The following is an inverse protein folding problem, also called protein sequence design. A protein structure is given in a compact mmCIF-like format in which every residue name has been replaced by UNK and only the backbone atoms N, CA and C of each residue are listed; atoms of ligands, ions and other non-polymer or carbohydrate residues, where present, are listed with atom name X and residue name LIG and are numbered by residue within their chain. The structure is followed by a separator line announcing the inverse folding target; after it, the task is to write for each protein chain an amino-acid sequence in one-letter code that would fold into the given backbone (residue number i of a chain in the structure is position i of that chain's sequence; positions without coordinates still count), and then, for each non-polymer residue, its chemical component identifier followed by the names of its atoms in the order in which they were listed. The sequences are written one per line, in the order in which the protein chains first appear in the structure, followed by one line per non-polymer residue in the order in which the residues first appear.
data_IF_719479656969
#
_entry.id   IF_719479656969
#
_cell.length_a   1.000
_cell.length_b   1.000
_cell.length_c   1.000
_cell.angle_alpha   90.00
_cell.angle_beta   90.00
_cell.angle_gamma   90.00
#
_symmetry.space_group_name_H-M   'P 1'
#
loop_
_entity.id
_entity.type
_entity.pdbx_description
1 polymer ?
#
# COMPACT_ATOMS: atom_id res chain seq x y z
N UNK A 1 -12.79 7.66 13.46
CA UNK A 1 -11.96 6.48 12.29
C UNK A 1 -10.21 6.23 13.10
N UNK A 2 -9.88 5.46 12.80
CA UNK A 2 -8.55 5.58 12.85
C UNK A 2 -7.42 6.43 12.25
N UNK A 3 -6.48 7.49 12.55
CA UNK A 3 -5.83 8.47 11.73
C UNK A 3 -4.79 7.30 11.12
N UNK A 4 -3.94 6.25 11.79
CA UNK A 4 -2.83 5.58 11.61
C UNK A 4 -3.51 4.14 11.09
N UNK A 5 -2.50 3.72 9.82
CA UNK A 5 -2.88 2.57 9.22
C UNK A 5 -1.55 1.51 8.99
N UNK A 6 -1.47 0.53 9.38
CA UNK A 6 -0.17 -0.65 8.72
C UNK A 6 -0.98 -0.87 8.01
N UNK A 7 -0.19 -1.64 6.74
CA UNK A 7 -0.15 -3.00 5.72
C UNK A 7 0.72 -3.69 6.07
N UNK A 8 0.62 -5.03 6.14
CA UNK A 8 1.58 -5.87 5.83
C UNK A 8 1.16 -6.46 4.65
N UNK A 9 2.19 -7.59 3.87
CA UNK A 9 1.91 -8.10 2.56
C UNK A 9 2.68 -9.21 3.46
N UNK A 10 1.98 -10.58 3.14
CA UNK A 10 2.79 -11.47 3.86
C UNK A 10 2.40 -12.95 2.84
N UNK A 11 3.80 -13.32 2.92
CA UNK A 11 3.72 -14.98 1.69
C UNK A 11 2.89 -16.44 2.29
N UNK A 12 2.02 -16.04 1.65
CA UNK A 12 1.67 -17.43 1.70
C UNK A 12 2.01 -18.73 2.28
N UNK A 13 3.05 -19.17 1.44
CA UNK A 13 3.80 -20.11 1.28
C UNK A 13 5.12 -20.03 2.44
N UNK A 14 5.35 -18.96 2.97
CA UNK A 14 6.69 -19.25 3.72
C UNK A 14 6.17 -18.32 4.99
N UNK A 15 4.83 -17.73 5.14
CA UNK A 15 4.56 -17.13 6.38
C UNK A 15 5.22 -16.06 6.59
N UNK A 16 6.31 -15.37 5.91
CA UNK A 16 7.21 -14.48 6.01
C UNK A 16 6.38 -13.17 5.91
N UNK A 17 7.03 -11.84 6.15
CA UNK A 17 6.31 -10.70 5.83
C UNK A 17 7.49 -10.24 4.52
N UNK A 18 6.77 -9.50 3.35
CA UNK A 18 7.24 -9.54 2.39
C UNK A 18 7.51 -7.83 2.44
N UNK A 19 6.79 -7.20 2.96
CA UNK A 19 6.17 -5.77 2.72
C UNK A 19 5.75 -5.79 4.34
N UNK A 20 5.66 -4.22 4.55
CA UNK A 20 5.21 -3.51 5.75
C UNK A 20 5.33 -1.92 5.42
N UNK A 21 3.72 -1.25 5.63
CA UNK A 21 3.86 0.24 5.15
C UNK A 21 3.02 0.62 6.39
N UNK A 22 3.44 1.80 6.81
CA UNK A 22 2.45 2.32 8.22
C UNK A 22 2.23 3.61 7.64
N UNK A 23 0.95 4.01 7.48
CA UNK A 23 0.35 5.47 6.73
C UNK A 23 -0.32 6.21 7.89
N UNK A 24 -0.27 7.38 7.67
CA UNK A 24 -0.53 8.26 8.80
C UNK A 24 -1.57 9.39 8.11
N UNK A 25 -2.77 9.78 8.50
CA UNK A 25 -3.66 10.91 8.08
C UNK A 25 -2.89 12.18 9.10
N UNK A 26 -2.49 11.92 9.76
CA UNK A 26 -1.85 13.04 10.65
C UNK A 26 -0.73 13.69 10.68
N UNK A 27 -0.35 14.76 10.33
CA UNK A 27 1.09 15.45 10.12
C UNK A 27 1.04 16.71 11.43
N UNK A 28 1.77 16.10 12.68
CA UNK A 28 2.31 17.33 13.36
C UNK A 28 2.90 18.58 12.58
N UNK A 29 3.43 18.49 11.70
CA UNK A 29 3.99 19.85 11.09
C UNK A 29 2.81 20.75 10.70
N UNK A 30 1.78 19.86 10.01
CA UNK A 30 0.34 20.91 9.55
C UNK A 30 -0.16 20.85 10.36
N UNK A 31 -0.08 20.42 11.48
CA UNK A 31 -0.70 20.86 13.18
C UNK A 31 -0.47 21.91 13.35
N UNK A 32 0.87 22.08 13.59
CA UNK A 32 1.26 23.33 13.90
C UNK A 32 1.62 24.35 12.91
N UNK A 33 1.25 24.41 11.76
CA UNK A 33 0.86 25.64 10.58
C UNK A 33 2.65 25.78 10.05
N UNK A 34 3.40 24.24 10.21
CA UNK A 34 4.84 24.46 9.09
C UNK A 34 4.41 24.32 7.85
N UNK A 35 5.39 24.91 7.29
CA UNK A 35 5.26 24.92 5.68
C UNK A 35 5.77 23.56 5.15
N UNK A 36 5.06 22.82 4.62
CA UNK A 36 5.16 20.90 4.52
C UNK A 36 4.93 21.09 2.95
N UNK A 37 6.06 20.45 2.53
CA UNK A 37 6.19 20.01 0.71
C UNK A 37 4.77 19.10 0.50
N UNK A 38 4.31 18.76 1.19
CA UNK A 38 2.70 17.96 0.74
C UNK A 38 1.56 18.56 1.25
N UNK A 39 0.36 18.51 0.40
CA UNK A 39 -1.25 18.82 0.99
C UNK A 39 -1.62 18.03 1.96
N UNK A 40 -1.66 17.82 3.19
CA UNK A 40 -2.30 17.00 4.70
C UNK A 40 -3.85 17.53 4.03
N UNK A 41 -4.44 16.49 2.91
CA UNK A 41 -5.61 16.50 3.11
C UNK A 41 -6.36 15.42 4.33
N UNK A 42 -6.47 16.39 5.26
CA UNK A 42 -7.16 15.88 6.71
C UNK A 42 -8.57 15.55 6.51
N UNK A 43 -8.82 15.58 5.51
CA UNK A 43 -10.66 14.87 5.14
C UNK A 43 -10.39 13.56 4.51
N UNK A 44 -9.86 13.09 4.49
CA UNK A 44 -10.09 11.39 3.78
C UNK A 44 -10.26 10.53 4.78
N UNK A 45 -11.28 9.55 3.77
CA UNK A 45 -11.76 8.27 4.55
C UNK A 45 -10.48 7.45 4.49
N UNK A 46 -10.03 6.61 5.72
CA UNK A 46 -8.93 5.65 6.26
C UNK A 46 -9.00 4.23 5.02
N UNK A 47 -10.45 4.19 4.26
CA UNK A 47 -10.19 3.11 2.91
C UNK A 47 -9.36 2.99 1.73
N UNK A 48 -8.76 4.39 1.46
CA UNK A 48 -8.06 4.31 0.76
C UNK A 48 -6.40 3.87 0.97
N UNK A 49 -6.36 4.09 2.00
CA UNK A 49 -5.06 3.62 2.75
C UNK A 49 -4.04 2.69 3.05
N UNK A 50 -5.51 1.38 2.93
CA UNK A 50 -5.46 -0.15 2.35
C UNK A 50 -4.62 -0.06 1.60
N UNK A 51 -5.36 -0.15 0.12
CA UNK A 51 -4.68 -0.44 -1.05
C UNK A 51 -3.82 0.72 -1.83
N UNK A 52 -3.45 1.33 -0.96
CA UNK A 52 -2.03 2.51 -1.74
C UNK A 52 -0.95 1.61 -0.44
N UNK A 53 -1.20 1.44 0.68
CA UNK A 53 -0.05 0.55 1.21
C UNK A 53 0.04 -0.59 0.80
N UNK A 54 -0.44 -1.35 -0.07
CA UNK A 54 -0.25 -2.55 -0.31
C UNK A 54 -0.02 -2.60 -1.53
N UNK A 55 -0.50 -1.46 -2.63
CA UNK A 55 0.34 -1.61 -3.83
C UNK A 55 2.00 -0.99 -3.87
N UNK A 56 2.23 0.15 -2.77
CA UNK A 56 3.33 0.06 -2.60
C UNK A 56 4.79 -0.99 -2.25
N UNK A 57 3.60 -1.80 -1.28
CA UNK A 57 4.77 -2.58 -0.82
C UNK A 57 4.84 -4.14 -2.15
N UNK A 58 3.71 -3.81 -3.15
CA UNK A 58 4.24 -4.78 -4.35
C UNK A 58 5.32 -4.31 -4.89
N UNK A 59 5.34 -3.00 -5.07
CA UNK A 59 5.96 -2.37 -5.93
C UNK A 59 7.14 -2.27 -5.74
N UNK A 60 8.44 -2.41 -4.24
CA UNK A 60 9.09 -2.29 -3.14
C UNK A 60 9.44 -4.37 -3.34
N UNK A 61 8.52 -4.98 -3.54
CA UNK A 61 8.95 -5.70 -3.48
C UNK A 61 9.22 -6.84 -4.82
N UNK A 62 8.83 -6.05 -5.49
CA UNK A 62 8.87 -6.44 -6.97
C UNK A 62 10.24 -6.05 -7.57
N UNK A 63 10.23 -4.66 -7.42
CA UNK A 63 11.71 -3.86 -7.58
C UNK A 63 12.86 -3.90 -7.32
N UNK A 64 12.76 -4.42 -5.88
CA UNK A 64 14.05 -4.59 -4.69
C UNK A 64 14.16 -6.61 -4.47
N UNK A 65 13.43 -7.09 -4.48
CA UNK A 65 13.62 -8.54 -4.20
C UNK A 65 13.45 -9.70 -5.45
N UNK A 66 13.15 -8.69 -6.36
CA UNK A 66 11.81 -9.76 -7.74
C UNK A 66 11.36 -10.43 -7.55
N UNK A 67 10.43 -10.60 -6.83
CA UNK A 67 9.58 -11.12 -6.55
C UNK A 67 8.28 -10.79 -7.17
N UNK A 68 7.49 -12.08 -7.48
CA UNK A 68 6.39 -12.24 -8.75
C UNK A 68 5.36 -13.02 -8.03
N UNK A 69 4.36 -12.36 -8.14
CA UNK A 69 2.98 -12.26 -7.66
C UNK A 69 1.93 -13.09 -8.14
N UNK A 70 1.54 -14.03 -8.42
CA UNK A 70 0.80 -15.31 -9.00
C UNK A 70 -1.08 -14.81 -8.34
N UNK A 71 -1.17 -14.94 -7.09
CA UNK A 71 -2.81 -14.58 -6.34
C UNK A 71 -2.44 -13.59 -5.43
N UNK A 72 -3.87 -12.61 -5.26
CA UNK A 72 -3.78 -11.80 -3.97
C UNK A 72 -4.82 -12.25 -3.19
N UNK A 73 -4.41 -12.06 -1.47
CA UNK A 73 -5.51 -12.78 -1.11
C UNK A 73 -5.55 -11.24 -0.07
N UNK A 74 -6.58 -10.70 0.13
CA UNK A 74 -6.86 -9.50 0.61
C UNK A 74 -8.02 -9.54 1.97
N UNK A 75 -8.39 -8.74 2.58
CA UNK A 75 -9.35 -9.12 4.02
C UNK A 75 -10.47 -7.67 4.20
N UNK A 76 -9.61 -6.68 3.14
CA UNK A 76 -10.00 -5.18 2.90
C UNK A 76 -11.73 -5.73 2.37
N UNK A 77 -12.45 -4.47 2.20
CA UNK A 77 -13.74 -3.98 1.42
C UNK A 77 -13.41 -4.68 -0.34
N UNK A 78 -14.58 -4.60 -0.98
CA UNK A 78 -14.28 -4.97 -1.86
C UNK A 78 -14.22 -3.87 -3.36
N UNK A 79 -13.75 -2.78 -3.21
CA UNK A 79 -13.54 -1.76 -3.87
C UNK A 79 -11.72 -1.83 -3.78
N UNK A 80 -11.43 -1.98 -2.14
CA UNK A 80 -9.95 -2.03 -1.67
C UNK A 80 -9.67 -2.99 -2.51
N UNK A 81 -10.00 -3.90 -2.23
CA UNK A 81 -9.30 -5.41 -3.14
C UNK A 81 -9.73 -5.46 -4.55
N UNK A 82 -10.71 -5.28 -5.29
CA UNK A 82 -10.13 -4.80 -7.12
C UNK A 82 -9.38 -3.78 -6.90
N UNK A 83 -8.95 -2.59 -6.74
CA UNK A 83 -8.08 -2.01 -6.82
C UNK A 83 -6.61 -2.15 -6.59
N UNK A 84 -6.47 -2.71 -5.34
CA UNK A 84 -4.73 -3.80 -5.51
C UNK A 84 -4.93 -4.73 -6.73
N UNK A 85 -5.36 -5.65 -6.20
CA UNK A 85 -5.57 -6.35 -7.92
C UNK A 85 -5.44 -5.84 -9.22
N UNK A 86 -5.90 -5.36 -9.69
CA UNK A 86 -5.80 -4.24 -11.15
C UNK A 86 -3.95 -3.66 -11.02
N UNK A 87 -3.87 -2.71 -9.76
CA UNK A 87 -2.99 -2.60 -9.72
C UNK A 87 -1.38 -3.84 -9.39
N UNK A 88 -1.87 -4.82 -8.90
CA UNK A 88 -0.84 -6.01 -8.94
C UNK A 88 -0.33 -6.39 -10.41
N UNK A 89 -1.88 -6.75 -10.61
CA UNK A 89 -1.63 -7.05 -12.22
C UNK A 89 -0.97 -5.90 -13.48
N UNK A 90 -1.01 -4.58 -13.24
CA UNK A 90 0.24 -4.04 -14.18
C UNK A 90 1.52 -3.71 -13.81
N UNK A 91 2.22 -4.14 -12.79
CA UNK A 91 3.10 -4.14 -12.33
C UNK A 91 3.83 -5.23 -12.04
N UNK A 92 3.31 -6.55 -12.58
CA UNK A 92 3.80 -7.50 -12.87
C UNK A 92 4.18 -7.70 -14.38
N UNK A 93 3.07 -7.36 -15.27
CA UNK A 93 3.20 -7.00 -16.56
C UNK A 93 4.40 -6.13 -17.09
N UNK A 94 4.89 -5.08 -16.37
CA UNK A 94 5.65 -4.34 -16.39
C UNK A 94 7.68 -5.19 -16.15
N UNK A 95 6.90 -6.15 -15.31
CA UNK A 95 8.40 -6.83 -14.76
C UNK A 95 8.25 -8.18 -15.47
N UNK A 96 7.85 -8.17 -16.55
CA UNK A 96 7.56 -9.59 -17.14
C UNK A 96 8.19 -8.70 -18.83
N UNK A 97 8.63 -7.55 -19.18
CA UNK A 97 9.23 -6.94 -20.01
C UNK A 97 10.75 -7.13 -19.88
N UNK A 98 11.50 -7.78 -19.54
CA UNK A 98 12.96 -8.03 -19.21
C UNK A 98 13.64 -9.12 -20.10
#
# INVERSE_FOLDING_TARGET
MSQNYCVSVISIDTGKIQGLEVMTQYCKMCEMNIKCDHECSNKGSSGNMESVGTFRSFEISVSKRELQYTEYYGDGDSKAFLKVKVSMGRIQLQSSNV
#
